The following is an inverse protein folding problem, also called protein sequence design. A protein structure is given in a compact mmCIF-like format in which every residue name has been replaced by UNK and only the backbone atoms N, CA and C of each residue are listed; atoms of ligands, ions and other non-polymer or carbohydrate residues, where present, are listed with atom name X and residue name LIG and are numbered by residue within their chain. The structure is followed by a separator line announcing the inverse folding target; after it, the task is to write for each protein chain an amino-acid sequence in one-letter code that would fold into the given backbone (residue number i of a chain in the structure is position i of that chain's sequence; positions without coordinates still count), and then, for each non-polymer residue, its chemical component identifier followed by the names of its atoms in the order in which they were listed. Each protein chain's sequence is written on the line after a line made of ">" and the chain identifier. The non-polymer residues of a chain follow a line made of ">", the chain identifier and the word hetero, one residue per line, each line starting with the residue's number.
data_IF_719473347025
#
_entry.id   IF_719473347025
#
_cell.length_a   1.000
_cell.length_b   1.000
_cell.length_c   1.000
_cell.angle_alpha   90.00
_cell.angle_beta   90.00
_cell.angle_gamma   90.00
#
_symmetry.space_group_name_H-M   'P 1'
#
loop_
_entity.id
_entity.type
_entity.pdbx_description
1 polymer ?
#
# COMPACT_ATOMS: atom_id res chain seq x y z
N UNK A 1 -9.01 11.32 -9.93
CA UNK A 1 -9.02 10.67 -7.94
C UNK A 1 -7.71 11.52 -7.90
N UNK A 2 -8.63 12.47 -6.72
CA UNK A 2 -7.96 13.54 -5.72
C UNK A 2 -7.24 12.40 -4.66
N UNK A 3 -6.79 13.32 -4.05
CA UNK A 3 -5.65 12.44 -3.17
C UNK A 3 -6.50 11.55 -1.94
N UNK A 4 -7.94 12.78 -1.93
CA UNK A 4 -8.47 11.68 -0.72
C UNK A 4 -9.30 10.50 -1.43
N UNK A 5 -9.50 10.29 -2.51
CA UNK A 5 -9.91 9.26 -2.88
C UNK A 5 -8.33 8.12 -3.18
N UNK A 6 -7.10 8.27 -3.04
CA UNK A 6 -6.11 7.75 -3.29
C UNK A 6 -5.83 7.35 -2.12
N UNK A 7 -5.88 8.33 -0.59
CA UNK A 7 -5.73 7.79 0.16
C UNK A 7 -6.71 6.60 1.22
N UNK A 8 -8.19 6.89 0.39
CA UNK A 8 -8.96 6.02 0.73
C UNK A 8 -9.02 4.88 0.13
N UNK A 9 -8.50 4.54 -1.17
CA UNK A 9 -7.79 3.37 -1.78
C UNK A 9 -6.82 2.64 -1.53
N UNK A 10 -5.70 3.19 -1.02
CA UNK A 10 -4.87 2.61 -0.10
C UNK A 10 -5.15 2.34 1.15
N UNK A 11 -5.77 3.06 2.54
CA UNK A 11 -5.93 2.47 3.65
C UNK A 11 -7.34 1.21 3.39
N UNK A 12 -8.19 1.67 2.19
CA UNK A 12 -8.54 0.19 2.32
C UNK A 12 -8.09 -1.47 1.76
N UNK A 13 -7.04 -1.00 0.65
CA UNK A 13 -5.71 -2.27 0.62
C UNK A 13 -5.37 -2.50 1.84
N UNK A 14 -4.27 -1.01 2.32
CA UNK A 14 -3.54 -2.06 4.18
C UNK A 14 -4.48 -2.96 4.64
N UNK A 15 -5.99 -1.93 4.85
CA UNK A 15 -6.82 -2.85 5.55
C UNK A 15 -6.91 -4.70 5.84
N UNK A 16 -7.12 -4.56 3.81
CA UNK A 16 -7.04 -6.35 3.79
C UNK A 16 -5.85 -6.58 3.84
N UNK A 17 -4.81 -6.20 3.87
CA UNK A 17 -3.30 -6.72 3.91
C UNK A 17 -3.78 -7.17 5.43
N UNK A 18 -3.84 -6.05 6.46
CA UNK A 18 -3.97 -6.32 8.02
C UNK A 18 -4.95 -7.18 8.11
N UNK A 19 -6.18 -7.89 7.56
CA UNK A 19 -7.30 -8.67 7.95
C UNK A 19 -6.34 -9.95 7.30
N UNK A 20 -5.88 -10.14 6.38
CA UNK A 20 -5.46 -11.26 5.84
C UNK A 20 -3.74 -11.85 6.95
N UNK A 21 -3.39 -10.65 7.20
CA UNK A 21 -2.15 -11.29 7.79
C UNK A 21 -2.74 -11.68 9.70
N UNK A 22 -3.79 -11.00 9.86
CA UNK A 22 -4.51 -11.42 11.32
C UNK A 22 -4.70 -12.97 11.45
N UNK A 23 -5.52 -12.73 10.28
CA UNK A 23 -6.03 -14.91 10.08
C UNK A 23 -5.31 -15.54 10.33
N UNK A 24 -4.06 -15.51 9.36
CA UNK A 24 -2.68 -16.74 9.20
C UNK A 24 -1.65 -16.02 10.23
N UNK A 25 -1.51 -15.26 11.24
CA UNK A 25 -0.59 -15.08 12.23
C UNK A 25 0.73 -14.34 11.27
N UNK A 26 0.76 -13.91 10.43
CA UNK A 26 1.70 -13.10 9.59
C UNK A 26 1.78 -11.54 9.82
N UNK A 27 3.14 -11.64 11.51
CA UNK A 27 3.66 -10.72 12.15
C UNK A 27 4.47 -9.85 11.27
N UNK A 28 4.91 -10.36 10.31
CA UNK A 28 5.51 -9.31 8.82
C UNK A 28 4.86 -8.43 8.69
N UNK A 29 3.74 -9.38 7.93
CA UNK A 29 2.46 -8.25 7.22
C UNK A 29 1.86 -7.41 8.37
N UNK A 30 1.79 -7.52 9.29
CA UNK A 30 0.90 -6.94 10.19
C UNK A 30 1.54 -5.63 10.38
N UNK A 31 3.12 -5.68 10.94
CA UNK A 31 4.32 -4.84 11.18
C UNK A 31 4.42 -3.59 9.57
N UNK A 32 3.97 -4.23 8.85
CA UNK A 32 4.04 -3.57 7.25
C UNK A 32 2.72 -2.69 7.26
N UNK A 33 1.58 -3.48 7.66
CA UNK A 33 0.05 -2.53 7.44
C UNK A 33 0.08 -1.42 8.18
N UNK A 34 1.11 -1.47 9.54
CA UNK A 34 0.77 -0.39 10.88
C UNK A 34 2.18 0.87 9.70
N UNK A 35 3.41 0.15 9.60
CA UNK A 35 4.25 1.05 8.72
C UNK A 35 3.52 1.98 7.80
N UNK A 36 2.49 1.16 6.81
CA UNK A 36 1.74 1.77 5.76
C UNK A 36 0.57 2.89 6.66
N UNK A 37 0.27 2.84 7.50
CA UNK A 37 -0.60 3.16 8.22
C UNK A 37 -0.51 4.81 8.62
N UNK A 38 0.59 4.65 9.21
CA UNK A 38 1.91 5.81 9.61
C UNK A 38 2.57 6.68 8.68
N UNK A 39 3.04 6.07 7.46
CA UNK A 39 3.32 7.11 6.25
C UNK A 39 2.34 7.43 5.56
N UNK A 40 0.90 7.10 5.36
CA UNK A 40 -0.11 7.84 4.47
C UNK A 40 -1.10 8.50 5.29
N UNK A 41 -0.90 8.75 6.94
CA UNK A 41 -1.95 9.27 7.85
C UNK A 41 -2.19 10.81 7.61
N UNK A 42 -0.86 11.67 7.32
CA UNK A 42 -0.52 13.01 7.05
C UNK A 42 -0.40 13.53 6.08
N UNK A 43 -0.56 12.88 4.65
CA UNK A 43 -0.14 13.25 3.35
C UNK A 43 -1.90 13.82 3.13
N UNK A 44 -0.91 15.18 2.63
CA UNK A 44 -2.21 16.30 2.51
C UNK A 44 -2.04 16.99 0.54
N UNK A 45 -1.11 16.34 0.22
CA UNK A 45 -0.36 16.53 -1.09
C UNK A 45 0.69 15.87 -2.04
N UNK A 46 0.33 16.13 -3.36
CA UNK A 46 0.32 14.96 -4.56
C UNK A 46 2.26 14.72 -4.20
N UNK A 47 2.91 15.80 -4.16
CA UNK A 47 4.34 14.94 -4.11
C UNK A 47 4.44 14.04 -2.74
N UNK A 48 4.22 14.38 -1.79
CA UNK A 48 4.14 13.24 -0.72
C UNK A 48 3.44 12.22 -0.86
N UNK A 49 2.24 12.23 -1.29
CA UNK A 49 1.25 10.86 -2.03
C UNK A 49 2.57 9.95 -2.85
N UNK A 50 3.19 10.60 -3.75
CA UNK A 50 4.05 10.13 -5.07
C UNK A 50 5.47 9.47 -3.99
N UNK A 51 5.87 10.72 -3.51
CA UNK A 51 7.01 9.79 -2.41
C UNK A 51 6.97 8.49 -1.54
N UNK A 52 5.70 8.71 -0.87
CA UNK A 52 5.29 7.33 0.04
C UNK A 52 4.82 6.58 -0.76
N UNK A 53 4.14 6.48 -2.30
CA UNK A 53 3.99 5.54 -3.04
C UNK A 53 5.08 4.71 -3.21
N UNK A 54 6.15 5.39 -3.85
CA UNK A 54 7.12 4.85 -4.59
C UNK A 54 7.58 4.15 -3.14
N UNK A 55 7.73 4.48 -2.01
CA UNK A 55 9.02 3.81 -0.97
C UNK A 55 8.14 2.39 -0.52
N UNK A 56 6.77 2.81 -0.34
CA UNK A 56 6.07 1.61 -0.34
C UNK A 56 6.31 0.22 -1.28
N UNK A 57 6.17 0.46 -2.73
CA UNK A 57 6.46 -0.02 -4.04
C UNK A 57 7.66 -0.91 -3.77
N UNK A 58 8.98 -0.19 -3.05
CA UNK A 58 9.93 -1.40 -2.96
C UNK A 58 9.69 -2.42 -1.69
N UNK A 59 8.72 -2.90 -0.88
CA UNK A 59 8.24 -3.71 -0.55
C UNK A 59 8.07 -4.84 -1.22
N UNK A 60 7.67 -4.75 -2.44
CA UNK A 60 8.12 -5.77 -3.43
C UNK A 60 9.08 -6.06 -4.17
N UNK A 61 10.40 -5.62 -3.51
CA UNK A 61 11.72 -5.84 -3.96
C UNK A 61 12.41 -7.00 -3.18
N UNK A 62 14.00 -6.91 -3.71
CA UNK A 62 14.64 -8.12 -2.57
C UNK A 62 14.84 -8.53 -1.51
N UNK A 63 14.18 -7.41 -0.63
CA UNK A 63 13.91 -7.24 0.98
C UNK A 63 12.31 -7.30 1.25
N UNK A 64 11.50 -7.54 0.66
CA UNK A 64 10.13 -6.78 0.68
C UNK A 64 9.25 -8.19 1.18
N UNK A 65 8.23 -7.67 2.53
CA UNK A 65 7.34 -8.99 3.25
C UNK A 65 6.50 -9.86 2.32
N UNK A 66 6.36 -9.12 1.41
CA UNK A 66 5.46 -9.71 0.10
C UNK A 66 5.89 -10.18 -1.24
N UNK A 67 7.38 -10.54 -1.51
CA UNK A 67 7.72 -11.54 -2.17
C UNK A 67 7.14 -13.21 -2.07
N UNK A 68 6.97 -13.97 -0.55
CA UNK A 68 6.77 -14.51 -0.30
C UNK A 68 5.12 -14.62 0.00
N UNK A 69 4.34 -15.29 -0.80
CA UNK A 69 2.61 -14.83 -0.45
C UNK A 69 2.39 -16.74 -0.18
N UNK A 70 2.31 -17.01 1.07
CA UNK A 70 1.88 -18.17 1.30
C UNK A 70 0.39 -19.02 1.12
N UNK A 71 -0.86 -17.98 0.23
CA UNK A 71 -2.11 -18.01 0.21
C UNK A 71 -2.70 -16.71 -1.15
N UNK A 72 -3.57 -17.53 -1.05
CA UNK A 72 -4.45 -16.76 -2.58
C UNK A 72 -4.58 -15.51 -2.28
N UNK A 73 -5.16 -15.50 -1.15
CA UNK A 73 -5.69 -14.58 -0.43
C UNK A 73 -4.75 -13.04 0.22
N UNK A 74 -3.96 -13.54 0.44
CA UNK A 74 -2.20 -12.84 0.59
C UNK A 74 -1.78 -12.18 -0.48
N UNK A 75 -1.98 -12.89 -2.03
CA UNK A 75 -1.51 -12.88 -3.05
C UNK A 75 -2.46 -11.29 -3.38
N UNK A 76 -3.96 -11.48 -3.34
CA UNK A 76 -5.03 -10.47 -3.81
C UNK A 76 -4.78 -9.47 -2.49
N UNK A 77 -4.69 -9.90 -1.72
CA UNK A 77 -4.47 -8.18 -0.80
C UNK A 77 -3.19 -7.83 -1.06
N UNK A 78 -2.07 -7.88 -1.36
CA UNK A 78 -0.85 -7.62 -1.59
C UNK A 78 -0.96 -6.95 -2.87
N UNK A 79 -1.30 -7.68 -4.17
CA UNK A 79 -1.27 -7.13 -5.59
C UNK A 79 -2.56 -6.10 -5.59
N UNK A 80 -3.73 -6.33 -4.46
CA UNK A 80 -4.82 -4.90 -4.41
C UNK A 80 -3.93 -3.69 -4.11
N UNK A 81 -3.24 -3.79 -3.21
CA UNK A 81 -2.61 -2.76 -2.87
C UNK A 81 -1.02 -2.20 -3.24
N UNK A 82 -0.57 -3.14 -3.87
CA UNK A 82 0.57 -3.18 -4.93
C UNK A 82 0.05 -1.68 -6.03
N UNK A 83 -1.13 -2.33 -6.91
CA UNK A 83 -2.45 -1.73 -7.73
C UNK A 83 -2.36 -0.48 -7.32
N UNK A 84 -2.96 -0.06 -5.97
CA UNK A 84 -3.16 1.34 -5.76
C UNK A 84 -2.59 2.33 -5.05
N UNK A 85 -1.26 2.15 -4.87
CA UNK A 85 0.65 2.24 -5.00
C UNK A 85 0.48 2.40 -6.49
N UNK A 86 0.64 2.06 -7.22
CA UNK A 86 0.70 2.66 -8.80
C UNK A 86 0.03 3.05 -8.89
N UNK A 87 -1.51 2.97 -8.67
CA UNK A 87 -2.05 4.09 -9.29
C UNK A 87 -1.72 5.74 -8.90
N UNK A 88 -1.66 5.72 -7.83
CA UNK A 88 -1.51 7.09 -6.60
C UNK A 88 0.30 7.43 -7.51
N UNK A 89 1.05 6.63 -8.22
CA UNK A 89 2.10 7.65 -8.71
C UNK A 89 1.73 7.60 -10.19
N UNK A 90 0.83 6.85 -10.36
CA UNK A 90 0.75 7.24 -12.36
C UNK A 90 -0.35 8.37 -12.49
N UNK A 91 -1.40 9.03 -11.51
CA UNK A 91 -2.08 10.06 -11.41
C UNK A 91 -0.86 11.31 -11.87
N UNK A 92 -1.69 11.80 -13.01
CA UNK A 92 -1.07 12.97 -13.90
C UNK A 92 -0.21 14.22 -13.14
N UNK A 93 0.25 14.74 -13.34
CA UNK A 93 0.91 15.27 -14.70
C UNK A 93 -0.24 15.88 -15.37
N UNK A 94 -0.79 16.63 -15.05
CA UNK A 94 -2.02 17.77 -15.68
C UNK A 94 -0.95 18.58 -14.49
N UNK A 95 -0.51 19.46 -15.28
CA UNK A 95 0.25 20.56 -14.96
C UNK A 95 -0.95 21.50 -15.31
N UNK A 96 -1.76 22.31 -14.69
CA UNK A 96 -3.13 23.22 -14.76
C UNK A 96 -1.53 24.47 -14.78
#
# INVERSE_FOLDING_TARGET
>A
MSIDAALLEIRAATDEVRTVARATGDSSRLGTAAWLDTRFAEISNVPELRAAARDALHLWGGMGSFSDVGSAEAHHAVERLRLALRRALSWRLVLD
#
